data_IF_030694160969
#
_entry.id   IF_030694160969
#
_cell.length_a   1.000
_cell.length_b   1.000
_cell.length_c   1.000
_cell.angle_alpha   90.00
_cell.angle_beta   90.00
_cell.angle_gamma   90.00
#
_symmetry.space_group_name_H-M   'P 1'
#
loop_
_entity.id
_entity.type
_entity.pdbx_description
1 polymer ?
#
# COMPACT_ATOMS: atom_id res chain seq x y z
N UNK A 1 -6.79 -4.50 3.31
CA UNK A 1 -7.04 -3.65 2.08
C UNK A 1 -7.80 -4.44 0.76
N UNK A 2 -8.83 -4.13 0.61
CA UNK A 2 -9.78 -4.38 -0.70
C UNK A 2 -9.17 -3.93 -1.77
N UNK A 3 -9.07 -4.43 -2.78
CA UNK A 3 -8.87 -3.30 -4.58
C UNK A 3 -9.73 -3.99 -5.19
N UNK A 4 -10.82 -2.97 -5.65
CA UNK A 4 -11.68 -3.35 -6.86
C UNK A 4 -11.49 -2.72 -8.08
N UNK A 5 -10.97 -3.88 -9.31
CA UNK A 5 -10.78 -3.43 -10.43
C UNK A 5 -11.73 -3.04 -11.39
N UNK A 6 -13.11 -3.01 -10.99
CA UNK A 6 -14.04 -2.81 -11.55
C UNK A 6 -14.95 -1.81 -11.27
N UNK A 7 -15.74 -0.82 -11.79
CA UNK A 7 -16.72 0.35 -11.53
C UNK A 7 -17.71 -0.68 -11.28
N UNK A 8 -18.39 -0.95 -11.84
CA UNK A 8 -19.55 -1.81 -12.43
C UNK A 8 -19.70 -3.12 -11.40
N UNK A 9 -18.93 -3.71 -10.48
CA UNK A 9 -19.06 -4.35 -9.49
C UNK A 9 -18.63 -4.14 -8.37
N UNK A 10 -19.06 -3.77 -7.04
CA UNK A 10 -18.73 -3.77 -6.00
C UNK A 10 -17.87 -4.72 -5.04
N UNK A 11 -17.40 -5.49 -6.59
CA UNK A 11 -17.19 -7.11 -5.80
C UNK A 11 -15.33 -6.88 -5.60
N UNK A 12 -14.67 -6.85 -4.23
CA UNK A 12 -13.83 -6.95 -3.83
C UNK A 12 -12.78 -8.09 -4.82
N UNK A 13 -12.21 -7.98 -5.65
CA UNK A 13 -11.11 -8.19 -6.62
C UNK A 13 -10.24 -9.16 -6.02
N UNK A 14 -9.28 -8.60 -5.02
CA UNK A 14 -7.68 -8.86 -4.50
C UNK A 14 -7.81 -8.37 -2.70
N UNK A 15 -7.76 -9.12 -1.91
CA UNK A 15 -7.67 -8.48 -0.74
C UNK A 15 -6.15 -8.77 0.04
N UNK A 16 -5.52 -7.90 0.44
CA UNK A 16 -4.16 -7.67 0.89
C UNK A 16 -4.25 -7.57 2.53
N UNK A 17 -3.61 -8.12 3.22
CA UNK A 17 -3.77 -7.73 4.64
C UNK A 17 -2.71 -7.06 4.72
N UNK A 18 -2.95 -5.84 5.33
CA UNK A 18 -2.39 -4.53 5.97
C UNK A 18 -0.81 -4.95 6.39
N UNK A 19 -0.90 -5.76 6.97
CA UNK A 19 0.38 -6.80 8.06
C UNK A 19 1.51 -7.02 7.32
N UNK A 20 1.03 -7.30 5.71
CA UNK A 20 1.99 -7.56 4.88
C UNK A 20 2.71 -7.24 4.09
N UNK A 21 1.76 -5.31 4.09
CA UNK A 21 1.93 -4.59 3.19
C UNK A 21 3.50 -3.56 4.06
N UNK A 22 4.68 -3.38 3.04
CA UNK A 22 5.61 -3.14 3.74
C UNK A 22 5.88 -1.17 3.56
N UNK A 23 5.18 -0.96 2.51
CA UNK A 23 5.19 0.78 1.64
C UNK A 23 4.07 1.14 1.01
N UNK A 24 3.75 2.09 0.70
CA UNK A 24 2.90 2.25 -0.54
C UNK A 24 3.44 3.49 -0.96
N UNK A 25 2.47 4.14 -2.24
CA UNK A 25 2.81 5.71 -2.27
C UNK A 25 2.28 5.87 -4.37
N UNK A 26 2.40 6.98 -4.20
CA UNK A 26 1.82 7.34 -5.56
C UNK A 26 2.99 7.68 -6.54
N UNK A 27 3.72 7.50 -7.64
CA UNK A 27 4.33 8.55 -8.66
C UNK A 27 4.49 9.61 -8.74
N UNK A 28 5.50 10.15 -8.42
CA UNK A 28 5.97 11.67 -8.07
C UNK A 28 5.49 12.90 -9.12
N UNK A 29 5.57 12.33 -10.52
CA UNK A 29 5.75 13.00 -11.43
C UNK A 29 4.18 13.19 -12.67
N UNK A 30 3.59 11.73 -11.94
CA UNK A 30 2.47 11.07 -12.72
C UNK A 30 1.55 10.45 -11.37
N UNK A 31 0.43 11.19 -11.01
CA UNK A 31 -0.23 10.89 -9.43
C UNK A 31 -1.12 9.71 -9.84
N UNK A 32 -1.29 9.48 -11.74
CA UNK A 32 -2.54 8.61 -12.03
C UNK A 32 -1.87 7.03 -11.31
N UNK A 33 -0.53 6.60 -11.05
CA UNK A 33 0.25 5.80 -10.72
C UNK A 33 -0.05 5.43 -9.26
N UNK A 34 -0.19 4.60 -8.87
CA UNK A 34 -0.22 4.05 -7.43
C UNK A 34 0.29 2.55 -6.97
N UNK A 35 1.25 2.59 -6.08
CA UNK A 35 1.77 1.01 -5.83
C UNK A 35 1.62 1.11 -4.63
N UNK A 36 1.98 -0.84 -4.31
CA UNK A 36 2.51 -0.87 -2.99
C UNK A 36 3.01 -2.30 -2.87
N UNK A 37 3.99 -2.15 -1.75
CA UNK A 37 5.51 -3.61 -1.94
C UNK A 37 4.14 -4.88 -0.78
N UNK A 38 4.05 -5.69 -1.14
CA UNK A 38 3.76 -7.09 -0.25
C UNK A 38 5.25 -7.65 0.41
N UNK A 39 4.97 -8.46 1.37
CA UNK A 39 5.92 -9.40 1.61
C UNK A 39 5.08 -10.80 1.26
N UNK A 40 5.58 -11.78 1.13
CA UNK A 40 4.63 -13.34 0.98
C UNK A 40 4.89 -13.90 2.04
N UNK A 41 3.82 -14.38 2.68
CA UNK A 41 3.56 -14.82 4.06
C UNK A 41 4.68 -16.39 4.35
N UNK A 42 5.03 -16.85 3.44
CA UNK A 42 5.99 -18.13 4.28
C UNK A 42 7.39 -17.80 3.21
N UNK A 43 7.43 -16.96 2.69
CA UNK A 43 9.21 -16.74 1.52
C UNK A 43 9.57 -15.39 2.24
N UNK A 44 10.94 -14.86 2.45
CA UNK A 44 10.81 -13.49 2.04
C UNK A 44 11.21 -13.19 1.00
N UNK A 45 10.42 -13.18 0.19
CA UNK A 45 10.05 -12.77 -1.08
C UNK A 45 8.93 -11.31 -0.82
N UNK A 46 9.01 -10.43 -1.89
CA UNK A 46 8.43 -9.14 -2.13
C UNK A 46 7.89 -9.06 -3.08
N UNK A 47 6.54 -8.59 -3.36
CA UNK A 47 6.11 -8.74 -4.60
C UNK A 47 5.75 -6.91 -4.51
N UNK A 48 5.50 -6.40 -5.85
CA UNK A 48 5.42 -4.99 -5.88
C UNK A 48 4.08 -5.03 -7.09
N UNK A 49 2.50 -3.93 -6.44
CA UNK A 49 1.09 -4.14 -7.15
C UNK A 49 1.18 -2.74 -7.75
N UNK A 50 0.92 -2.74 -8.61
CA UNK A 50 1.06 -1.40 -9.60
C UNK A 50 -0.22 -1.06 -10.07
N UNK A 51 -1.11 0.08 -9.78
CA UNK A 51 -2.02 0.19 -10.15
C UNK A 51 -2.03 1.71 -11.14
N UNK A 52 -3.17 1.91 -12.22
CA UNK A 52 -3.70 3.08 -12.89
C UNK A 52 -4.70 3.32 -12.75
N UNK A 53 -4.94 5.34 -12.80
CA UNK A 53 -6.51 5.36 -12.71
C UNK A 53 -6.39 7.10 -13.62
N UNK A 54 -7.70 6.72 -14.25
CA UNK A 54 -7.80 8.01 -15.03
C UNK A 54 -7.80 9.34 -13.77
N UNK A 55 -7.93 9.24 -12.75
CA UNK A 55 -7.39 10.71 -11.95
C UNK A 55 -6.36 10.52 -10.86
N UNK A 56 -6.17 11.41 -10.11
CA UNK A 56 -5.26 11.51 -9.13
C UNK A 56 -4.84 10.39 -8.19
N UNK A 57 -4.00 9.41 -7.56
CA UNK A 57 -4.16 8.13 -7.05
C UNK A 57 -3.57 8.97 -5.29
N UNK A 58 -2.61 9.89 -5.50
CA UNK A 58 -2.69 10.82 -4.07
C UNK A 58 -3.58 10.48 -3.00
N UNK A 59 -4.85 10.43 -3.16
CA UNK A 59 -6.05 10.50 -1.95
C UNK A 59 -6.04 9.18 -1.53
N UNK A 60 -5.77 7.85 -2.60
CA UNK A 60 -5.56 6.58 -2.24
C UNK A 60 -4.40 6.69 -1.27
N UNK A 61 -3.22 7.11 -1.72
CA UNK A 61 -1.63 6.91 -1.18
C UNK A 61 -2.34 7.11 0.18
N UNK A 62 -2.57 8.28 0.21
CA UNK A 62 -2.91 9.36 1.62
C UNK A 62 -4.02 8.15 2.69
N UNK A 63 -4.66 7.63 1.75
CA UNK A 63 -5.99 6.78 3.18
C UNK A 63 -5.17 5.64 3.69
N UNK A 64 -4.68 4.92 2.43
CA UNK A 64 -3.53 3.82 3.35
C UNK A 64 -2.82 4.26 3.75
N UNK A 65 -1.41 5.31 3.64
CA UNK A 65 -0.58 5.57 4.82
C UNK A 65 -0.93 6.21 5.85
N UNK A 66 -2.73 6.66 6.22
CA UNK A 66 -3.11 6.61 7.48
C UNK A 66 -3.28 5.33 8.05
N UNK A 67 -3.81 4.50 7.37
CA UNK A 67 -4.66 3.48 7.64
C UNK A 67 -3.16 2.72 8.29
N UNK A 68 -2.37 2.59 7.64
CA UNK A 68 -0.42 2.07 8.10
C UNK A 68 0.00 2.26 9.26
N UNK A 69 0.03 3.97 9.42
CA UNK A 69 0.26 4.62 10.89
C UNK A 69 -0.43 4.54 11.97
N UNK A 70 -1.54 3.98 11.46
CA UNK A 70 -2.66 3.36 12.61
C UNK A 70 -2.58 2.39 13.23
N UNK A 71 -2.54 1.17 12.15
CA UNK A 71 -2.04 -0.15 12.24
C UNK A 71 -0.73 0.03 12.98
N UNK A 72 0.54 0.89 12.85
CA UNK A 72 1.82 0.73 13.23
C UNK A 72 1.84 1.22 14.47
N UNK A 73 1.34 2.09 14.69
CA UNK A 73 1.14 2.88 16.57
C UNK A 73 0.85 1.95 17.35
N UNK A 74 -0.33 1.25 16.98
CA UNK A 74 -1.53 -0.14 17.29
C UNK A 74 -1.01 -1.21 17.54
N UNK A 75 0.38 -2.19 17.08
CA UNK A 75 0.63 -3.39 16.68
C UNK A 75 2.30 -3.38 16.62
N UNK A 76 2.88 -1.96 16.53
CA UNK A 76 4.04 -2.57 15.87
C UNK A 76 5.00 -1.19 16.69
N UNK A 77 5.03 -0.29 17.66
CA UNK A 77 5.52 0.86 18.06
C UNK A 77 6.68 0.07 19.49
N UNK A 78 6.54 -1.31 19.74
CA UNK A 78 7.34 -2.37 20.81
C UNK A 78 8.31 -3.04 20.12
N UNK A 79 8.68 -2.86 18.60
CA UNK A 79 9.82 -3.32 17.76
C UNK A 79 10.80 -2.99 17.37
N UNK A 80 10.87 -2.01 16.48
CA UNK A 80 11.83 -1.86 15.37
C UNK A 80 11.40 -0.42 14.90
N UNK A 81 12.24 0.91 14.90
CA UNK A 81 12.25 2.39 14.81
C UNK A 81 12.24 2.12 13.21
N UNK A 82 11.39 2.96 12.45
CA UNK A 82 11.24 2.93 10.95
C UNK A 82 12.70 3.82 10.67
N UNK A 83 13.31 3.07 9.83
CA UNK A 83 14.50 3.35 9.24
C UNK A 83 14.30 4.07 8.03
N UNK A 84 14.20 5.52 7.88
CA UNK A 84 14.12 6.16 6.58
C UNK A 84 15.13 5.34 5.35
N UNK A 85 14.55 4.79 4.63
CA UNK A 85 15.46 4.56 3.39
C UNK A 85 15.18 5.54 2.65
N UNK A 86 15.61 6.63 2.80
CA UNK A 86 15.65 7.38 1.55
C UNK A 86 16.17 6.77 0.26
N UNK A 87 15.32 6.85 -1.33
CA UNK A 87 16.39 6.59 -2.27
C UNK A 87 16.41 8.08 -2.76
N UNK A 88 17.87 7.63 -3.05
CA UNK A 88 18.51 9.02 -3.86
C UNK A 88 18.02 8.51 -5.38
#
# INVERSE_FOLDING_TARGET
MCVCLSSQSNQCSHFFQLKNVSFCGYHPKNSKYFGFITKHPADQRFACHVFVSEDSTKPLAESVGKAFQLYYKEFVDYSCPTVDIYLE
#
